data_IF_133711601653
#
_entry.id   IF_133711601653
#
_cell.length_a   1.000
_cell.length_b   1.000
_cell.length_c   1.000
_cell.angle_alpha   90.00
_cell.angle_beta   90.00
_cell.angle_gamma   90.00
#
_symmetry.space_group_name_H-M   'P 1'
#
loop_
_entity.id
_entity.type
_entity.pdbx_description
1 polymer ?
#
# COMPACT_ATOMS: atom_id res chain seq x y z
N UNK A 1 -20.85 7.65 9.54
CA UNK A 1 -20.26 7.01 11.26
C UNK A 1 -20.19 5.30 10.40
N UNK A 2 -18.69 5.17 10.86
CA UNK A 2 -17.84 3.88 10.18
C UNK A 2 -18.66 2.49 11.01
N UNK A 3 -18.71 1.78 10.64
CA UNK A 3 -19.92 0.21 10.81
C UNK A 3 -18.85 -0.17 11.38
N UNK A 4 -19.58 -0.99 12.98
CA UNK A 4 -18.36 -2.02 13.38
C UNK A 4 -17.76 -3.05 13.40
N UNK A 5 -18.56 -3.47 11.82
CA UNK A 5 -17.67 -4.78 11.42
C UNK A 5 -16.44 -4.18 10.31
N UNK A 6 -16.41 -3.08 10.04
CA UNK A 6 -15.13 -2.82 9.84
C UNK A 6 -14.32 -2.09 10.70
N UNK A 7 -14.58 -1.50 11.99
CA UNK A 7 -13.69 -1.16 12.87
C UNK A 7 -12.58 -3.00 13.40
N UNK A 8 -13.92 -3.73 13.59
CA UNK A 8 -13.42 -5.18 13.66
C UNK A 8 -12.49 -5.64 12.83
N UNK A 9 -12.87 -5.48 11.45
CA UNK A 9 -11.87 -5.57 10.44
C UNK A 9 -10.26 -5.29 10.60
N UNK A 10 -9.80 -3.91 11.05
CA UNK A 10 -9.18 -3.49 11.06
C UNK A 10 -8.28 -3.46 12.49
N UNK A 11 -8.85 -3.85 13.60
CA UNK A 11 -8.30 -4.67 14.85
C UNK A 11 -7.09 -6.28 14.36
N UNK A 12 -7.61 -6.29 13.25
CA UNK A 12 -6.78 -7.17 12.17
C UNK A 12 -5.49 -6.65 11.96
N UNK A 13 -5.09 -5.33 12.09
CA UNK A 13 -3.99 -4.97 11.02
C UNK A 13 -2.97 -5.09 11.69
N UNK A 14 -1.69 -5.38 11.34
CA UNK A 14 -0.39 -5.60 12.02
C UNK A 14 0.29 -4.38 10.94
N UNK A 15 0.98 -3.85 11.74
CA UNK A 15 1.96 -2.12 11.32
C UNK A 15 3.33 -3.17 11.33
N UNK A 16 4.20 -4.19 11.63
CA UNK A 16 5.07 -4.96 11.23
C UNK A 16 4.86 -5.88 10.04
N UNK A 17 4.19 -6.53 9.91
CA UNK A 17 3.57 -6.85 8.43
C UNK A 17 3.35 -5.94 7.31
N UNK A 18 2.71 -5.44 7.29
CA UNK A 18 2.79 -4.02 6.78
C UNK A 18 3.91 -3.20 6.34
N UNK A 19 4.84 -2.67 7.36
CA UNK A 19 5.54 -1.94 6.84
C UNK A 19 7.08 -2.93 6.11
N UNK A 20 6.64 -3.99 5.94
CA UNK A 20 8.14 -5.06 6.00
C UNK A 20 7.69 -5.78 4.40
N UNK A 21 6.69 -5.65 4.11
CA UNK A 21 5.53 -6.11 2.96
C UNK A 21 5.62 -4.71 2.10
N UNK A 22 5.49 -3.76 2.60
CA UNK A 22 5.85 -2.12 1.82
C UNK A 22 6.95 -1.93 1.16
N UNK A 23 8.02 -2.05 2.24
CA UNK A 23 9.37 -2.49 1.85
C UNK A 23 9.90 -3.28 0.79
N UNK A 24 9.54 -4.55 0.91
CA UNK A 24 9.96 -5.40 0.28
C UNK A 24 9.36 -4.68 -1.75
N UNK A 25 7.60 -4.41 -1.37
CA UNK A 25 7.20 -3.73 -3.12
C UNK A 25 8.02 -2.77 -3.50
N UNK A 26 8.52 -1.77 -2.48
CA UNK A 26 9.01 -0.28 -3.08
C UNK A 26 10.17 -0.44 -3.78
N UNK A 27 11.02 -1.95 -2.89
CA UNK A 27 12.37 -2.14 -2.76
C UNK A 27 12.65 -2.90 -4.03
N UNK A 28 11.35 -3.92 -4.39
CA UNK A 28 11.14 -4.92 -5.73
C UNK A 28 11.89 -4.50 -7.20
N UNK A 29 12.20 -3.21 -7.24
CA UNK A 29 13.30 -2.79 -8.86
C UNK A 29 14.40 -2.57 -8.11
N UNK A 30 14.85 -2.63 -6.79
CA UNK A 30 16.21 -2.80 -6.23
C UNK A 30 16.57 -1.09 -5.64
N UNK A 31 15.41 -0.56 -6.27
CA UNK A 31 15.94 1.07 -5.60
C UNK A 31 14.52 1.82 -4.94
N UNK A 32 14.65 2.17 -4.12
CA UNK A 32 13.34 2.76 -3.04
C UNK A 32 13.75 4.04 -3.88
N UNK A 33 13.27 4.79 -4.46
CA UNK A 33 12.87 6.22 -4.95
C UNK A 33 12.39 7.70 -3.73
N UNK A 34 13.09 8.54 -3.50
CA UNK A 34 12.54 9.89 -3.05
C UNK A 34 11.26 10.00 -1.96
N UNK A 35 10.54 9.85 -3.25
CA UNK A 35 8.96 9.76 -3.41
C UNK A 35 8.27 8.62 -2.30
N UNK A 36 8.76 7.22 -2.89
CA UNK A 36 8.27 6.22 -2.02
C UNK A 36 8.71 6.55 -0.25
N UNK A 37 10.07 6.50 -0.88
CA UNK A 37 10.76 6.45 0.73
C UNK A 37 10.16 7.60 2.21
N UNK A 38 9.63 9.03 1.46
CA UNK A 38 8.92 9.92 2.16
C UNK A 38 7.44 9.41 2.38
N UNK A 39 6.89 8.63 1.91
CA UNK A 39 5.51 7.84 1.83
C UNK A 39 5.85 6.96 2.79
N UNK A 40 6.90 6.12 2.81
CA UNK A 40 7.36 5.06 3.94
C UNK A 40 7.20 5.84 5.49
N UNK A 41 8.13 6.97 5.88
CA UNK A 41 8.67 7.95 6.54
C UNK A 41 7.59 8.20 7.17
N UNK A 42 6.13 8.44 6.22
CA UNK A 42 5.20 8.93 6.88
C UNK A 42 4.25 8.78 7.56
N UNK A 43 4.23 7.47 6.61
CA UNK A 43 3.24 5.95 7.52
C UNK A 43 3.94 5.49 8.76
N UNK A 44 5.42 5.16 9.25
CA UNK A 44 6.17 5.12 10.07
C UNK A 44 5.74 6.45 10.81
N UNK A 45 5.74 7.42 11.25
CA UNK A 45 5.55 8.44 11.69
C UNK A 45 3.96 8.59 12.55
N UNK A 46 3.02 8.41 11.41
CA UNK A 46 1.66 8.00 11.94
C UNK A 46 1.50 6.43 12.90
N UNK A 47 2.36 5.86 12.86
CA UNK A 47 2.04 4.17 13.23
C UNK A 47 2.88 4.12 14.57
N UNK A 48 3.86 4.74 14.90
CA UNK A 48 5.26 5.26 15.41
C UNK A 48 5.89 3.73 15.44
N UNK A 49 6.46 3.58 14.27
CA UNK A 49 7.21 2.85 13.96
C UNK A 49 8.49 2.95 13.54
N UNK A 50 9.55 1.58 13.52
CA UNK A 50 10.90 2.11 13.14
C UNK A 50 11.33 1.52 11.87
N UNK A 51 10.85 2.11 10.90
CA UNK A 51 10.92 1.67 9.80
C UNK A 51 12.59 1.46 9.10
N UNK A 52 13.85 2.64 10.25
CA UNK A 52 14.99 1.92 9.97
C UNK A 52 15.64 0.64 10.00
N UNK A 53 14.95 -0.05 11.02
CA UNK A 53 14.88 -1.24 11.67
C UNK A 53 14.74 -2.37 9.73
N UNK A 54 13.67 -2.31 9.49
CA UNK A 54 13.50 -2.73 8.34
C UNK A 54 14.41 -2.42 6.93
N UNK A 55 14.22 -1.47 6.73
CA UNK A 55 15.50 -1.20 5.63
C UNK A 55 16.42 -1.35 5.05
N UNK A 56 17.20 -1.09 6.67
CA UNK A 56 18.70 -2.13 6.81
C UNK A 56 18.33 -3.80 6.25
N UNK A 57 17.23 -4.38 6.96
CA UNK A 57 17.38 -6.18 6.98
C UNK A 57 17.86 -6.50 5.52
N UNK A 58 17.15 -5.90 4.55
CA UNK A 58 17.06 -6.03 2.81
C UNK A 58 16.26 -7.17 2.79
N UNK A 59 14.79 -7.15 3.09
CA UNK A 59 14.19 -8.37 2.99
C UNK A 59 13.81 -8.89 1.62
N UNK A 60 13.28 -9.91 1.49
CA UNK A 60 12.18 -10.36 0.34
C UNK A 60 11.03 -11.34 0.61
N UNK A 61 10.13 -11.37 -0.62
CA UNK A 61 9.28 -11.65 0.00
C UNK A 61 9.31 -13.09 0.63
N UNK A 62 9.96 -14.09 -0.08
CA UNK A 62 10.50 -14.77 0.88
C UNK A 62 10.99 -15.42 2.48
N UNK A 63 11.14 -14.06 2.94
CA UNK A 63 11.11 -13.84 4.51
C UNK A 63 9.93 -13.81 4.89
N UNK A 64 8.93 -13.75 4.54
CA UNK A 64 7.21 -13.36 4.82
C UNK A 64 6.87 -14.26 5.25
N UNK A 65 6.44 -14.82 5.96
CA UNK A 65 5.17 -15.82 6.22
C UNK A 65 3.87 -15.18 5.75
N UNK A 66 3.57 -15.09 4.71
CA UNK A 66 2.52 -14.37 4.03
C UNK A 66 0.85 -15.32 4.42
N UNK A 67 0.88 -16.51 4.31
CA UNK A 67 -0.09 -17.19 5.31
C UNK A 67 -0.66 -16.63 6.85
N UNK A 68 0.42 -16.09 7.12
CA UNK A 68 0.19 -15.99 8.86
C UNK A 68 -0.68 -14.05 8.90
N UNK A 69 -0.32 -13.50 7.85
CA UNK A 69 -0.85 -12.28 7.42
C UNK A 69 -2.61 -11.64 7.33
N UNK A 70 -3.25 -10.79 8.31
CA UNK A 70 -4.70 -11.01 7.78
C UNK A 70 -5.00 -10.44 6.94
N UNK A 71 -5.88 -10.93 6.07
CA UNK A 71 -6.70 -9.96 4.94
C UNK A 71 -6.36 -8.56 4.53
N UNK A 72 -7.17 -8.41 5.98
CA UNK A 72 -6.90 -6.75 6.31
C UNK A 72 -5.93 -5.79 5.84
N UNK A 73 -4.72 -6.57 6.17
CA UNK A 73 -3.18 -6.03 6.12
C UNK A 73 -2.69 -6.06 5.01
N UNK A 74 -3.05 -7.21 3.93
CA UNK A 74 -2.53 -7.56 2.59
C UNK A 74 -3.50 -6.75 1.65
N UNK A 75 -4.51 -6.28 1.49
CA UNK A 75 -5.62 -5.26 1.32
C UNK A 75 -5.03 -4.12 1.24
N UNK A 76 -4.76 -3.91 2.43
CA UNK A 76 -3.79 -2.32 2.84
C UNK A 76 -2.76 -2.03 2.11
N UNK A 77 -1.82 -3.23 1.66
CA UNK A 77 -0.73 -3.12 1.44
C UNK A 77 -1.08 -3.02 -0.13
N UNK A 78 -1.46 -3.33 -0.64
CA UNK A 78 -2.43 -3.23 -1.94
C UNK A 78 -2.77 -1.68 -2.36
N UNK A 79 -3.34 -1.41 -1.52
CA UNK A 79 -4.09 0.04 -1.74
C UNK A 79 -2.54 0.99 -1.69
N UNK A 80 -1.64 0.63 -0.54
CA UNK A 80 -0.67 1.54 -0.90
C UNK A 80 0.26 1.41 -1.90
N UNK A 81 0.56 0.35 -1.98
CA UNK A 81 0.94 -0.12 -3.52
C UNK A 81 0.89 0.15 -4.72
N UNK A 82 -0.81 0.63 -4.99
CA UNK A 82 -1.38 1.15 -6.06
C UNK A 82 -1.02 2.73 -5.75
N UNK A 83 -1.54 3.49 -4.44
CA UNK A 83 -1.26 4.64 -4.48
C UNK A 83 0.47 4.97 -5.12
N UNK A 84 1.58 4.20 -4.48
CA UNK A 84 2.89 4.56 -5.18
C UNK A 84 2.68 4.50 -6.25
N UNK A 85 2.42 3.55 -6.86
CA UNK A 85 2.32 3.77 -8.48
C UNK A 85 1.99 4.79 -9.51
N UNK A 86 1.46 5.86 -7.91
CA UNK A 86 0.46 6.75 -9.01
C UNK A 86 0.91 8.18 -8.63
N UNK A 87 2.10 8.04 -8.03
CA UNK A 87 2.79 9.21 -6.80
C UNK A 87 3.09 10.40 -8.16
N UNK A 88 3.67 9.66 -9.46
CA UNK A 88 4.54 9.97 -10.38
C UNK A 88 3.54 10.83 -11.80
N UNK A 89 1.89 10.65 -11.50
CA UNK A 89 1.19 10.72 -12.25
C UNK A 89 0.98 9.26 -13.71
N UNK A 90 2.24 9.21 -13.65
CA UNK A 90 1.61 7.68 -14.83
C UNK A 90 1.73 6.13 -14.45
N UNK A 91 0.28 5.47 -14.57
CA UNK A 91 0.04 4.11 -13.68
C UNK A 91 -0.07 3.95 -15.05
N UNK A 92 1.37 2.99 -15.39
CA UNK A 92 1.11 2.29 -16.59
C UNK A 92 0.92 0.74 -16.72
N UNK A 93 0.94 0.03 -17.55
CA UNK A 93 0.52 -1.41 -17.57
C UNK A 93 1.37 -1.97 -16.91
N UNK A 94 2.97 -2.02 -16.71
CA UNK A 94 3.96 -2.45 -16.30
C UNK A 94 3.58 -2.38 -14.59
N UNK A 95 3.04 -1.25 -14.18
CA UNK A 95 2.93 -1.32 -12.59
C UNK A 95 1.84 -1.74 -11.89
N UNK A 96 0.59 -2.04 -13.28
CA UNK A 96 -0.39 -2.83 -13.07
C UNK A 96 0.02 -4.44 -12.54
N UNK A 97 0.83 -4.85 -14.16
CA UNK A 97 1.13 -6.27 -13.87
C UNK A 97 1.86 -6.61 -12.63
N UNK A 98 2.80 -5.89 -11.76
CA UNK A 98 3.56 -5.51 -10.88
C UNK A 98 2.73 -6.13 -9.53
N UNK A 99 1.50 -5.21 -9.57
CA UNK A 99 0.54 -5.01 -8.39
C UNK A 99 -0.31 -6.22 -8.72
N UNK A 100 -0.13 -6.54 -9.04
CA UNK A 100 -1.59 -8.09 -9.83
C UNK A 100 -0.18 -9.25 -9.06
N UNK A 101 0.98 -9.26 -9.72
CA UNK A 101 2.13 -10.08 -8.86
C UNK A 101 2.28 -10.27 -7.81
N UNK A 102 2.30 -9.07 -7.19
CA UNK A 102 2.69 -8.70 -5.77
C UNK A 102 1.03 -9.34 -4.83
N UNK A 103 -0.71 -8.77 -5.52
CA UNK A 103 -1.86 -9.31 -4.94
C UNK A 103 -1.74 -10.93 -5.29
N UNK A 104 -1.28 -11.52 -6.26
CA UNK A 104 -0.97 -13.24 -5.93
C UNK A 104 -1.01 -13.52 -5.32
N UNK A 105 0.92 -13.23 -4.92
CA UNK A 105 1.70 -13.56 -3.78
C UNK A 105 0.86 -13.32 -2.16
N UNK A 106 0.03 -11.98 -2.59
CA UNK A 106 -0.53 -11.69 -0.89
C UNK A 106 -1.75 -12.94 -0.94
N UNK A 107 -2.30 -13.40 -1.97
CA UNK A 107 -3.64 -14.08 -2.05
C UNK A 107 -4.57 -13.52 -2.27
N UNK A 108 -4.82 -12.19 -2.85
CA UNK A 108 -5.84 -11.22 -3.25
C UNK A 108 -5.97 -11.62 -4.59
N UNK A 109 -7.48 -12.03 -4.85
CA UNK A 109 -7.44 -11.90 -6.39
C UNK A 109 -7.63 -10.52 -7.02
N UNK A 110 -7.35 -11.00 -8.53
CA UNK A 110 -7.60 -9.56 -9.37
C UNK A 110 -8.84 -8.85 -9.23
N UNK A 111 -9.64 -9.26 -8.83
CA UNK A 111 -11.13 -8.24 -9.29
C UNK A 111 -10.92 -7.52 -7.63
N UNK A 112 -10.66 -8.30 -7.08
CA UNK A 112 -10.29 -7.35 -5.29
C UNK A 112 -9.42 -6.25 -5.76
N UNK A 113 -8.14 -6.35 -6.16
CA UNK A 113 -7.35 -5.59 -6.64
C UNK A 113 -7.87 -3.94 -7.14
N UNK A 114 -8.57 -4.75 -8.44
CA UNK A 114 -9.15 -3.44 -9.29
C UNK A 114 -10.28 -2.72 -8.95
N UNK A 115 -11.22 -3.28 -7.63
CA UNK A 115 -11.99 -2.73 -7.09
C UNK A 115 -11.13 -1.59 -6.04
N UNK A 116 -9.83 -1.86 -5.45
CA UNK A 116 -9.62 -0.75 -4.80
C UNK A 116 -8.59 0.16 -5.48
N UNK A 117 -8.32 -0.19 -6.85
CA UNK A 117 -7.42 0.74 -8.10
C UNK A 117 -9.01 2.23 -8.05
N UNK A 118 -10.20 1.32 -8.39
CA UNK A 118 -10.91 2.42 -8.74
C UNK A 118 -11.61 3.01 -7.84
N UNK A 119 -11.77 2.46 -6.30
CA UNK A 119 -12.03 2.91 -5.22
C UNK A 119 -11.05 4.33 -5.01
N UNK A 120 -9.78 3.87 -5.06
CA UNK A 120 -8.74 5.39 -5.45
C UNK A 120 -8.91 6.04 -6.17
N UNK A 121 -9.04 6.21 -7.49
CA UNK A 121 -9.07 6.73 -8.10
C UNK A 121 -10.54 7.88 -8.18
N UNK A 122 -11.53 7.47 -7.64
CA UNK A 122 -12.83 7.81 -7.49
C UNK A 122 -12.36 9.37 -6.00
N UNK A 123 -11.53 8.18 -4.88
CA UNK A 123 -11.20 9.26 -4.09
C UNK A 123 -10.16 10.27 -4.43
N UNK A 124 -9.57 10.24 -5.21
CA UNK A 124 -8.34 11.21 -5.59
C UNK A 124 -9.47 12.05 -6.56
N UNK A 125 -10.41 12.07 -7.70
CA UNK A 125 -11.66 12.62 -8.16
C UNK A 125 -12.05 14.01 -6.98
N UNK A 126 -12.07 13.33 -5.85
CA UNK A 126 -13.18 13.58 -5.38
C UNK A 126 -11.87 14.94 -4.23
N UNK A 127 -11.00 14.61 -3.94
CA UNK A 127 -9.65 15.63 -3.57
C UNK A 127 -9.41 16.51 -4.52
N UNK A 128 -8.92 16.41 -5.79
CA UNK A 128 -8.94 17.08 -6.94
C UNK A 128 -9.92 18.27 -6.95
N UNK A 129 -11.07 18.00 -6.91
CA UNK A 129 -12.32 19.19 -7.27
C UNK A 129 -11.95 19.78 -6.09
N UNK A 130 -11.99 19.53 -4.55
CA UNK A 130 -12.20 19.94 -3.41
C UNK A 130 -11.01 21.47 -3.90
N UNK A 131 -9.78 21.00 -4.23
CA UNK A 131 -8.73 21.52 -4.16
C UNK A 131 -9.16 23.15 -5.58
N UNK A 132 -9.12 22.48 -6.52
CA UNK A 132 -10.07 23.69 -7.29
C UNK A 132 -11.23 24.34 -6.90
N UNK A 133 -12.23 24.16 -5.92
CA UNK A 133 -13.36 24.80 -4.76
C UNK A 133 -12.28 25.77 -4.34
N UNK A 134 -11.45 25.55 -3.75
CA UNK A 134 -10.85 25.91 -2.71
C UNK A 134 -9.76 26.99 -3.10
N UNK A 135 -9.43 26.46 -4.48
CA UNK A 135 -7.82 27.12 -4.70
C UNK A 135 -8.20 28.07 -5.92
N UNK A 136 -9.12 27.86 -6.21
CA UNK A 136 -9.57 29.35 -7.37
C UNK A 136 -10.21 30.27 -7.15
#
# INVERSE_FOLDING_TARGET
MLNEKYFSALNSFDSDSYFKLLVIVAGADGNICESELAFLQDQAKLMDYDLQAVLNKGLNLSDIKVQGISIVTKKIVIRDCISLAHIDGVYDKNESEKIQEIGKTLGIVPEDIDKINEWLLEYWAIIEKGEELLTA
#
